data_IF_988639186687
#
_entry.id   IF_988639186687
#
_cell.length_a   1.000
_cell.length_b   1.000
_cell.length_c   1.000
_cell.angle_alpha   90.00
_cell.angle_beta   90.00
_cell.angle_gamma   90.00
#
_symmetry.space_group_name_H-M   'P 1'
#
loop_
_entity.id
_entity.type
_entity.pdbx_description
1 polymer ?
#
# COMPACT_ATOMS: atom_id res chain seq x y z
N UNK A 1 -6.20 29.38 -16.86
CA UNK A 1 -6.52 28.22 -16.19
C UNK A 1 -7.78 28.43 -16.25
N UNK A 2 -8.17 27.73 -17.44
CA UNK A 2 -10.14 28.29 -17.22
C UNK A 2 -10.89 26.21 -16.42
N UNK A 3 -10.71 27.04 -15.20
CA UNK A 3 -11.61 25.81 -14.12
C UNK A 3 -13.16 25.12 -14.98
N UNK A 4 -13.03 24.42 -14.86
CA UNK A 4 -14.77 23.78 -15.52
C UNK A 4 -15.72 24.37 -14.79
N UNK A 5 -16.54 25.48 -14.93
CA UNK A 5 -17.59 26.01 -14.09
C UNK A 5 -18.26 24.89 -13.47
N UNK A 6 -18.95 24.97 -12.14
CA UNK A 6 -19.84 24.30 -10.90
C UNK A 6 -20.51 23.22 -11.75
N UNK A 7 -21.43 23.89 -12.90
CA UNK A 7 -22.46 23.12 -13.23
C UNK A 7 -22.05 22.06 -14.50
N UNK A 8 -21.14 22.42 -15.43
CA UNK A 8 -20.29 21.34 -16.32
C UNK A 8 -19.80 20.11 -15.61
N UNK A 9 -19.35 20.28 -14.16
CA UNK A 9 -18.84 19.48 -13.40
C UNK A 9 -19.00 18.05 -12.70
N UNK A 10 -21.10 18.67 -12.22
CA UNK A 10 -21.24 17.37 -11.89
C UNK A 10 -22.32 17.13 -13.22
N UNK A 11 -22.22 17.31 -14.20
CA UNK A 11 -22.43 16.34 -15.77
C UNK A 11 -21.40 15.49 -16.15
N UNK A 12 -20.12 15.68 -16.08
CA UNK A 12 -18.64 15.41 -16.30
C UNK A 12 -18.95 13.95 -15.19
N UNK A 13 -18.80 14.41 -14.30
CA UNK A 13 -18.35 13.26 -13.17
C UNK A 13 -19.34 12.18 -12.94
N UNK A 14 -21.10 12.72 -12.76
CA UNK A 14 -21.33 11.56 -13.24
C UNK A 14 -21.49 10.50 -14.34
N UNK A 15 -21.26 11.22 -15.20
CA UNK A 15 -21.34 9.77 -16.25
C UNK A 15 -19.72 9.13 -16.31
N UNK A 16 -18.64 9.67 -16.16
CA UNK A 16 -17.53 9.09 -15.70
C UNK A 16 -17.87 8.13 -14.51
N UNK A 17 -18.14 8.35 -13.37
CA UNK A 17 -18.37 7.38 -12.51
C UNK A 17 -19.32 6.56 -12.93
N UNK A 18 -20.02 6.86 -13.52
CA UNK A 18 -21.27 5.75 -14.27
C UNK A 18 -20.43 4.07 -15.35
N UNK A 19 -19.32 5.03 -16.07
CA UNK A 19 -18.39 4.51 -17.04
C UNK A 19 -17.62 3.87 -15.91
N UNK A 20 -17.13 4.29 -15.28
CA UNK A 20 -16.28 3.23 -14.19
C UNK A 20 -17.16 1.79 -13.76
N UNK A 21 -18.27 2.13 -13.15
CA UNK A 21 -19.03 0.99 -12.65
C UNK A 21 -19.28 0.65 -13.77
N UNK A 22 -19.74 0.72 -14.64
CA UNK A 22 -20.57 0.03 -15.97
C UNK A 22 -19.48 -0.89 -16.89
N UNK A 23 -18.43 -0.27 -17.38
CA UNK A 23 -17.33 -0.12 -18.18
C UNK A 23 -15.91 -1.12 -17.67
N UNK A 24 -15.79 -0.30 -16.60
CA UNK A 24 -14.29 -0.40 -15.87
C UNK A 24 -14.62 -1.88 -15.03
N UNK A 25 -15.75 -1.89 -14.33
CA UNK A 25 -16.49 -2.87 -13.11
C UNK A 25 -15.87 -2.17 -11.96
N UNK A 26 -15.91 -0.97 -11.67
CA UNK A 26 -14.98 -0.64 -10.57
C UNK A 26 -16.54 -0.32 -9.63
N UNK A 27 -16.56 -1.20 -8.83
CA UNK A 27 -17.76 -1.55 -7.73
C UNK A 27 -17.46 -0.64 -6.68
N UNK A 28 -16.47 0.03 -6.14
CA UNK A 28 -16.38 0.85 -4.98
C UNK A 28 -16.39 2.22 -5.42
N UNK A 29 -16.94 3.00 -4.57
CA UNK A 29 -17.24 4.53 -4.79
C UNK A 29 -16.19 5.01 -4.93
N UNK A 30 -16.23 6.01 -5.91
CA UNK A 30 -15.43 7.12 -6.37
C UNK A 30 -15.08 8.43 -6.57
N UNK A 31 -14.87 9.40 -6.56
CA UNK A 31 -15.30 10.77 -7.10
C UNK A 31 -14.27 11.86 -7.45
N UNK A 32 -14.72 12.36 -8.10
CA UNK A 32 -13.79 13.51 -9.20
C UNK A 32 -12.99 14.16 -8.17
N UNK A 33 -11.50 14.39 -7.79
CA UNK A 33 -10.77 15.39 -7.41
C UNK A 33 -10.66 16.23 -8.34
N UNK A 34 -9.96 16.32 -9.46
CA UNK A 34 -9.97 17.16 -10.40
C UNK A 34 -9.98 17.25 -11.60
N UNK A 35 -10.36 17.74 -12.50
CA UNK A 35 -10.38 17.01 -14.52
C UNK A 35 -10.05 18.42 -14.60
N UNK A 36 -8.99 18.50 -15.85
CA UNK A 36 -8.86 19.19 -16.85
C UNK A 36 -8.59 18.93 -18.36
N UNK A 37 -8.19 19.34 -19.73
CA UNK A 37 -7.72 19.27 -20.69
C UNK A 37 -7.73 17.38 -20.84
N UNK A 38 -6.68 16.86 -20.59
CA UNK A 38 -5.93 15.93 -20.22
C UNK A 38 -6.15 14.61 -19.45
N UNK A 39 -6.23 14.99 -18.52
CA UNK A 39 -6.67 14.36 -17.35
C UNK A 39 -7.90 14.08 -16.30
N UNK A 40 -8.40 13.16 -15.84
CA UNK A 40 -9.31 13.25 -14.93
C UNK A 40 -8.62 12.69 -13.69
N UNK A 41 -8.77 13.13 -12.55
CA UNK A 41 -8.48 12.24 -11.09
C UNK A 41 -9.61 11.76 -10.64
N UNK A 42 -9.08 10.76 -10.17
CA UNK A 42 -10.22 10.35 -9.51
C UNK A 42 -9.74 9.38 -8.46
N UNK A 43 -10.50 9.94 -6.94
CA UNK A 43 -10.52 9.32 -5.49
C UNK A 43 -11.22 8.32 -4.90
N UNK A 44 -10.91 7.29 -4.01
CA UNK A 44 -11.85 6.36 -3.01
C UNK A 44 -11.45 7.80 -2.03
N UNK A 45 -10.83 8.18 -1.67
CA UNK A 45 -10.58 8.44 -0.51
C UNK A 45 -11.38 9.65 -0.08
N UNK A 46 -12.25 10.04 0.99
CA UNK A 46 -12.54 11.30 1.10
C UNK A 46 -11.16 12.60 1.28
N UNK A 47 -11.79 13.84 0.94
CA UNK A 47 -10.89 15.03 0.85
C UNK A 47 -10.33 14.78 2.18
N UNK A 48 -8.91 15.43 2.65
CA UNK A 48 -8.51 15.53 3.56
C UNK A 48 -7.68 13.84 4.50
N UNK A 49 -8.14 12.86 3.72
CA UNK A 49 -7.56 11.75 3.65
C UNK A 49 -6.09 11.74 3.81
N UNK A 50 -5.51 11.84 2.96
CA UNK A 50 -3.98 11.87 2.32
C UNK A 50 -3.59 12.65 3.52
N UNK A 51 -3.70 13.71 3.80
CA UNK A 51 -3.11 14.54 4.92
C UNK A 51 -3.05 13.76 6.31
N UNK A 52 -4.21 13.42 6.63
CA UNK A 52 -4.75 12.74 7.97
C UNK A 52 -3.74 11.25 7.88
N UNK A 53 -3.75 10.51 6.53
CA UNK A 53 -2.86 9.67 7.00
C UNK A 53 -1.21 9.87 7.12
N UNK A 54 -0.87 10.81 6.55
CA UNK A 54 0.51 11.26 6.93
C UNK A 54 0.77 11.42 8.01
N UNK A 55 -0.13 12.30 8.23
CA UNK A 55 -0.43 13.03 10.34
C UNK A 55 0.02 11.77 11.20
N UNK A 56 -0.88 10.56 10.34
CA UNK A 56 -1.00 9.56 11.55
C UNK A 56 0.34 8.72 11.67
N UNK A 57 1.10 8.74 10.19
CA UNK A 57 2.36 7.96 9.77
C UNK A 57 3.65 8.39 10.94
N UNK A 58 3.39 9.89 11.09
CA UNK A 58 4.51 10.57 11.42
C UNK A 58 4.37 10.38 13.32
N UNK A 59 3.00 9.54 13.40
CA UNK A 59 2.96 9.58 14.74
C UNK A 59 3.54 7.86 14.97
N UNK A 60 4.14 7.24 14.40
CA UNK A 60 4.07 6.13 13.90
C UNK A 60 5.66 5.59 13.32
N UNK A 61 6.46 6.13 13.62
CA UNK A 61 8.30 5.97 12.86
C UNK A 61 8.63 4.82 12.99
N UNK A 62 8.67 4.17 14.30
CA UNK A 62 9.15 2.69 14.40
C UNK A 62 8.29 2.04 13.92
N UNK A 63 7.34 2.04 13.37
CA UNK A 63 6.98 0.89 12.01
C UNK A 63 7.97 1.06 11.05
N UNK A 64 8.11 2.17 10.29
CA UNK A 64 9.01 2.24 9.67
C UNK A 64 10.27 2.04 9.30
N UNK A 65 11.40 1.90 10.55
CA UNK A 65 12.45 1.73 10.88
C UNK A 65 12.63 0.29 11.12
N UNK A 66 13.27 0.15 9.93
CA UNK A 66 13.96 -1.32 9.71
C UNK A 66 14.70 -1.95 10.48
N UNK A 67 15.70 -1.50 11.05
CA UNK A 67 16.19 -2.23 12.08
C UNK A 67 14.95 -3.02 13.35
N UNK A 68 13.92 -1.33 14.11
CA UNK A 68 13.06 -2.01 14.69
C UNK A 68 11.92 -2.93 14.28
N UNK A 69 11.55 -2.79 12.93
CA UNK A 69 10.46 -4.21 12.17
C UNK A 69 11.14 -5.85 12.30
N UNK A 70 12.67 -5.56 12.03
CA UNK A 70 13.77 -6.62 11.75
C UNK A 70 13.59 -7.23 13.09
N UNK A 71 13.79 -6.54 14.25
CA UNK A 71 13.93 -7.14 15.25
C UNK A 71 12.44 -7.74 15.94
N UNK A 72 11.30 -7.05 16.04
CA UNK A 72 10.54 -7.34 15.88
C UNK A 72 9.47 -8.29 15.31
N UNK A 73 9.74 -8.90 14.22
CA UNK A 73 9.60 -9.64 13.67
C UNK A 73 10.23 -10.55 13.87
N UNK A 74 11.74 -11.08 13.73
CA UNK A 74 12.83 -11.80 14.89
C UNK A 74 12.45 -12.41 15.84
N UNK A 75 11.70 -11.59 16.70
CA UNK A 75 10.90 -11.96 18.06
C UNK A 75 9.56 -12.77 17.87
N UNK A 76 8.67 -12.29 16.95
CA UNK A 76 7.74 -12.92 16.45
C UNK A 76 7.62 -14.40 15.91
N UNK A 77 9.07 -14.64 14.81
CA UNK A 77 9.67 -15.94 14.20
C UNK A 77 9.96 -16.50 15.38
N UNK A 78 10.76 -16.22 16.30
CA UNK A 78 11.27 -17.16 17.27
C UNK A 78 9.99 -18.02 18.59
N UNK A 79 9.13 -16.80 18.88
CA UNK A 79 7.74 -17.68 19.18
C UNK A 79 7.01 -18.18 18.43
N UNK A 80 6.54 -18.43 17.00
CA UNK A 80 6.17 -19.17 16.68
C UNK A 80 6.68 -19.75 15.02
N UNK A 81 7.33 -21.43 15.69
CA UNK A 81 8.11 -22.25 14.74
C UNK A 81 7.38 -22.82 14.14
N UNK A 82 7.35 -23.34 13.15
CA UNK A 82 6.55 -23.79 12.29
C UNK A 82 5.54 -22.78 11.24
N UNK A 83 5.34 -21.78 11.91
CA UNK A 83 4.56 -20.74 10.74
C UNK A 83 5.02 -20.22 9.93
N UNK A 84 3.92 -19.90 8.58
CA UNK A 84 4.94 -18.56 7.75
C UNK A 84 5.64 -17.92 7.68
N UNK A 85 6.94 -16.99 8.04
CA UNK A 85 8.12 -16.18 8.13
C UNK A 85 6.92 -15.01 7.85
N UNK A 86 5.96 -14.77 6.74
CA UNK A 86 5.31 -13.81 6.09
C UNK A 86 4.17 -13.68 7.33
N UNK A 87 3.71 -15.05 8.00
CA UNK A 87 2.63 -14.30 9.16
C UNK A 87 3.40 -13.83 10.48
N UNK A 88 4.44 -14.04 11.03
CA UNK A 88 5.28 -13.39 11.70
C UNK A 88 5.52 -12.10 11.76
N UNK A 89 5.84 -11.79 10.07
CA UNK A 89 6.20 -10.58 10.15
C UNK A 89 4.51 -9.63 10.41
N UNK A 90 3.58 -9.88 9.71
CA UNK A 90 2.41 -9.24 9.72
C UNK A 90 2.11 -9.07 11.01
N UNK A 91 2.20 -10.26 11.84
CA UNK A 91 1.82 -10.29 13.32
C UNK A 91 2.98 -9.38 13.80
N UNK A 92 3.90 -8.96 13.53
CA UNK A 92 4.72 -7.99 14.63
C UNK A 92 4.37 -6.63 14.32
N UNK A 93 4.04 -6.41 12.85
CA UNK A 93 3.43 -5.08 12.41
C UNK A 93 2.46 -4.65 12.91
N UNK A 94 1.22 -5.67 13.07
CA UNK A 94 -0.21 -5.51 13.57
C UNK A 94 0.42 -5.18 15.14
N UNK A 95 1.02 -5.73 16.23
CA UNK A 95 1.31 -5.51 17.40
C UNK A 95 2.52 -4.34 17.21
N UNK A 96 3.18 -3.78 16.99
CA UNK A 96 3.99 -2.71 16.97
C UNK A 96 2.79 -1.25 16.76
N UNK A 97 2.05 -1.71 15.88
CA UNK A 97 1.30 -0.21 15.13
C UNK A 97 -0.44 -0.64 16.17
N UNK A 98 -1.05 -1.66 17.23
CA UNK A 98 -1.55 -1.61 18.38
C UNK A 98 -0.56 -0.92 19.55
N UNK A 99 0.10 -1.01 20.02
CA UNK A 99 0.94 -0.13 20.81
C UNK A 99 1.79 1.01 20.23
N UNK A 100 1.68 1.47 19.28
CA UNK A 100 1.84 2.56 19.06
C UNK A 100 0.99 3.89 18.96
N UNK A 101 -0.64 3.09 18.68
CA UNK A 101 -1.60 3.59 18.73
C UNK A 101 -1.91 3.89 20.34
N UNK A 102 -2.06 3.19 21.02
CA UNK A 102 -2.02 3.09 22.47
C UNK A 102 -1.22 4.37 23.29
N UNK A 103 -0.20 4.20 22.82
CA UNK A 103 0.63 5.02 22.89
C UNK A 103 0.66 6.63 22.74
N UNK A 104 -0.17 7.10 21.70
CA UNK A 104 -0.29 8.30 21.14
C UNK A 104 -1.85 8.64 21.16
N UNK A 105 -2.94 7.66 21.71
CA UNK A 105 -4.03 7.63 21.95
C UNK A 105 -4.75 7.56 20.53
N UNK A 106 -4.14 6.99 19.57
CA UNK A 106 -4.99 7.08 18.29
C UNK A 106 -6.13 6.12 18.57
N UNK A 107 -7.45 6.63 17.79
CA UNK A 107 -8.44 5.73 18.04
C UNK A 107 -8.06 4.08 16.50
N UNK A 108 -8.87 3.25 17.25
CA UNK A 108 -8.51 2.28 16.54
C UNK A 108 -9.10 2.04 15.09
N UNK A 109 -10.07 3.16 14.46
CA UNK A 109 -10.77 3.45 13.30
C UNK A 109 -9.87 4.34 12.37
N UNK A 110 -8.96 5.14 13.17
CA UNK A 110 -7.77 5.48 12.24
C UNK A 110 -6.64 4.78 12.10
N UNK A 111 -6.09 3.71 12.92
CA UNK A 111 -5.28 2.52 12.58
C UNK A 111 -5.62 1.90 11.37
N UNK A 112 -7.11 1.36 11.31
CA UNK A 112 -7.67 0.65 9.78
C UNK A 112 -6.69 0.83 8.77
N UNK A 113 -6.65 2.39 8.68
CA UNK A 113 -5.61 2.17 7.11
C UNK A 113 -4.43 2.02 7.51
N UNK A 114 -3.72 1.94 8.25
CA UNK A 114 -2.63 1.36 8.19
C UNK A 114 -2.26 -0.10 7.75
N UNK A 115 -3.58 -0.53 8.65
CA UNK A 115 -3.28 -2.29 8.92
C UNK A 115 -4.12 -3.07 7.46
N UNK A 116 -4.71 -2.16 6.70
CA UNK A 116 -5.17 -2.26 5.11
C UNK A 116 -4.09 -2.26 4.56
N UNK A 117 -3.13 -1.33 4.61
CA UNK A 117 -1.00 -1.49 3.52
C UNK A 117 -0.59 -2.42 4.65
N UNK A 118 -0.72 -3.00 5.70
CA UNK A 118 0.28 -3.89 6.41
C UNK A 118 -0.18 -5.33 5.75
N UNK A 119 -1.65 -5.37 5.45
CA UNK A 119 -2.29 -6.52 4.70
C UNK A 119 -2.21 -6.76 3.20
N UNK A 120 -1.93 -5.68 2.22
CA UNK A 120 -1.57 -5.86 1.23
C UNK A 120 0.03 -5.94 0.93
N UNK A 121 0.74 -5.59 1.54
CA UNK A 121 2.17 -5.69 1.78
C UNK A 121 1.95 -7.10 2.34
N UNK A 122 1.50 -7.82 3.14
CA UNK A 122 1.76 -9.47 3.65
C UNK A 122 1.20 -10.24 1.72
N UNK A 123 0.41 -9.62 1.78
CA UNK A 123 -0.60 -10.34 0.52
C UNK A 123 0.70 -10.24 -1.19
N UNK A 124 1.21 -9.16 -1.13
CA UNK A 124 1.82 -9.14 -1.90
C UNK A 124 3.42 -9.89 -1.79
N UNK A 125 3.63 -10.68 -0.47
CA UNK A 125 4.59 -11.43 -0.17
C UNK A 125 4.48 -12.68 -0.20
N UNK A 126 3.15 -12.90 0.24
CA UNK A 126 2.45 -14.41 -0.15
C UNK A 126 2.66 -14.66 -1.26
N UNK A 127 3.04 -14.17 -2.32
CA UNK A 127 2.73 -14.42 -3.89
C UNK A 127 4.03 -14.14 -4.36
N UNK A 128 5.11 -13.53 -3.84
CA UNK A 128 6.40 -13.47 -3.77
C UNK A 128 7.38 -14.79 -3.36
N UNK A 129 7.04 -14.98 -2.12
CA UNK A 129 7.80 -16.11 -1.89
C UNK A 129 6.74 -17.27 -1.47
N UNK A 130 6.68 -17.60 -2.51
CA UNK A 130 5.83 -19.06 -2.95
C UNK A 130 6.26 -20.56 -2.30
N UNK A 131 8.01 -20.35 -1.81
CA UNK A 131 8.37 -21.58 -1.40
C UNK A 131 8.08 -21.62 0.26
N UNK A 132 6.83 -20.71 0.61
CA UNK A 132 5.83 -20.66 2.13
C UNK A 132 7.43 -20.79 3.14
N UNK A 133 8.26 -20.35 3.50
CA UNK A 133 9.24 -19.99 4.04
C UNK A 133 8.92 -20.13 5.75
N UNK A 134 8.93 -21.29 6.33
CA UNK A 134 8.86 -21.44 7.67
C UNK A 134 9.87 -20.52 8.60
N UNK A 135 9.12 -20.31 10.01
CA UNK A 135 9.59 -19.85 10.96
C UNK A 135 10.97 -20.78 11.99
N UNK A 136 12.10 -20.42 11.90
CA UNK A 136 13.28 -22.05 12.65
C UNK A 136 13.56 -22.72 11.96
N UNK A 137 13.37 -22.59 10.19
CA UNK A 137 14.05 -22.99 9.38
C UNK A 137 15.48 -22.33 8.80
N UNK A 138 16.45 -22.66 8.12
CA UNK A 138 17.18 -22.00 7.10
C UNK A 138 16.46 -21.81 6.18
N UNK A 139 16.76 -20.47 5.76
CA UNK A 139 15.99 -20.13 4.34
C UNK A 139 16.72 -19.10 3.77
N UNK A 140 16.97 -19.25 2.20
CA UNK A 140 17.64 -18.22 1.31
C UNK A 140 16.58 -18.35 0.08
N UNK A 141 16.20 -16.80 -0.53
CA UNK A 141 15.68 -16.91 -1.69
C UNK A 141 15.84 -17.68 -2.69
N UNK A 142 15.18 -18.47 -3.75
CA UNK A 142 15.19 -18.40 -4.75
C UNK A 142 15.37 -17.40 -5.67
N UNK A 143 16.55 -17.57 -7.21
CA UNK A 143 16.32 -16.80 -7.97
C UNK A 143 14.59 -15.81 -8.33
N UNK A 144 14.00 -17.00 -8.65
CA UNK A 144 12.83 -16.56 -9.26
C UNK A 144 11.90 -15.63 -8.35
N UNK A 145 11.79 -16.35 -6.79
CA UNK A 145 11.65 -15.29 -6.12
C UNK A 145 12.12 -13.86 -5.80
N UNK A 146 13.38 -13.90 -5.79
CA UNK A 146 13.69 -12.56 -6.30
C UNK A 146 13.40 -11.69 -7.44
N UNK A 147 13.24 -12.37 -8.52
CA UNK A 147 12.61 -11.96 -9.94
C UNK A 147 11.48 -11.33 -9.33
N UNK A 148 10.54 -11.88 -8.94
CA UNK A 148 9.09 -12.01 -8.48
C UNK A 148 9.11 -10.41 -7.75
N UNK A 149 10.02 -10.47 -6.31
CA UNK A 149 10.16 -9.45 -5.82
C UNK A 149 10.17 -8.17 -6.55
N UNK A 150 11.41 -7.94 -7.73
CA UNK A 150 11.44 -6.86 -8.71
C UNK A 150 10.46 -6.41 -9.15
N UNK A 151 9.50 -7.42 -9.98
CA UNK A 151 8.62 -7.14 -10.52
C UNK A 151 7.32 -6.13 -9.29
N UNK A 152 7.19 -7.27 -8.47
CA UNK A 152 6.11 -6.46 -7.66
C UNK A 152 7.34 -4.84 -7.43
N UNK A 153 8.00 -4.70 -7.09
CA UNK A 153 8.94 -3.23 -6.72
C UNK A 153 8.14 -2.44 -7.94
N UNK A 154 8.66 -2.89 -9.13
CA UNK A 154 8.40 -1.95 -10.22
C UNK A 154 7.07 -1.22 -10.16
N UNK A 155 6.05 -2.29 -10.03
CA UNK A 155 4.85 -1.87 -10.15
C UNK A 155 4.57 -1.00 -8.96
N UNK A 156 5.30 -0.96 -7.67
CA UNK A 156 5.15 -0.07 -6.76
C UNK A 156 5.83 1.36 -7.00
N UNK A 157 7.37 1.24 -7.97
CA UNK A 157 7.94 2.45 -8.09
C UNK A 157 7.56 2.76 -9.42
N UNK A 158 6.44 3.55 -10.08
CA UNK A 158 6.48 4.12 -11.12
C UNK A 158 7.07 5.73 -11.35
N UNK A 159 8.17 5.92 -10.30
CA UNK A 159 8.88 7.44 -10.46
C UNK A 159 8.49 8.46 -9.82
N UNK A 160 7.49 7.83 -8.83
CA UNK A 160 6.18 9.07 -8.13
C UNK A 160 6.21 8.90 -7.00
N UNK A 161 6.35 9.42 -5.65
CA UNK A 161 5.63 8.99 -4.43
C UNK A 161 4.62 8.47 -4.18
N UNK A 162 3.25 8.23 -5.26
CA UNK A 162 2.15 8.28 -5.44
C UNK A 162 1.92 7.20 -6.81
N UNK A 163 1.38 6.01 -6.10
CA UNK A 163 0.99 4.48 -7.39
C UNK A 163 -0.20 5.37 -8.08
N UNK A 164 0.31 5.26 -9.42
CA UNK A 164 -1.06 5.96 -10.29
C UNK A 164 -1.68 4.41 -10.54
N UNK A 165 -2.77 4.20 -10.49
CA UNK A 165 -3.68 3.38 -10.99
C UNK A 165 -4.63 3.79 -12.64
N UNK A 166 -4.21 3.76 -13.94
CA UNK A 166 -5.06 4.00 -14.69
C UNK A 166 -5.98 3.31 -15.56
N UNK A 167 -6.95 3.68 -15.61
CA UNK A 167 -8.36 3.27 -15.62
C UNK A 167 -9.03 3.10 -17.27
N UNK A 168 -7.88 3.81 -17.64
CA UNK A 168 -8.55 4.10 -19.67
C UNK A 168 -8.88 5.93 -19.79
N UNK A 169 -9.03 6.07 -21.00
CA UNK A 169 -9.04 7.15 -21.72
C UNK A 169 -10.85 7.02 -21.49
N UNK A 170 -11.61 8.25 -21.01
CA UNK A 170 -13.11 8.85 -20.90
C UNK A 170 -13.00 9.86 -21.66
N UNK A 171 -13.60 10.33 -22.44
CA UNK A 171 -14.40 11.68 -23.41
C UNK A 171 -12.95 12.34 -23.74
N UNK A 172 -12.07 11.57 -24.06
CA UNK A 172 -10.58 11.97 -24.37
C UNK A 172 -9.71 12.47 -23.08
N UNK A 173 -10.08 12.11 -21.77
CA UNK A 173 -9.13 12.09 -20.62
C UNK A 173 -8.60 10.96 -20.04
N UNK A 174 -7.12 11.01 -19.65
CA UNK A 174 -6.66 9.56 -19.36
C UNK A 174 -7.51 9.49 -17.39
N UNK A 175 -8.16 8.46 -17.29
CA UNK A 175 -8.95 7.96 -16.04
C UNK A 175 -7.47 7.88 -15.11
N UNK A 176 -7.14 8.12 -14.17
CA UNK A 176 -6.52 8.05 -12.59
C UNK A 176 -6.64 7.92 -11.40
N UNK A 177 -5.96 7.20 -10.47
CA UNK A 177 -6.23 7.20 -9.13
C UNK A 177 -5.26 7.14 -8.75
N UNK A 178 -4.54 7.71 -7.61
CA UNK A 178 -3.50 8.24 -6.95
C UNK A 178 -3.58 7.44 -5.13
N UNK A 179 -2.84 7.12 -5.15
CA UNK A 179 -2.67 6.19 -4.36
C UNK A 179 -1.47 6.95 -3.32
N UNK A 180 -2.09 7.49 -2.05
CA UNK A 180 -1.26 8.41 -1.15
C UNK A 180 -0.25 7.24 -0.21
N UNK A 181 -0.49 6.01 -0.13
CA UNK A 181 0.28 4.84 0.76
C UNK A 181 1.61 4.29 0.07
N UNK A 182 1.68 4.99 -1.49
CA UNK A 182 2.87 4.02 -2.40
C UNK A 182 4.43 3.66 -1.81
N UNK A 183 4.90 5.21 -1.22
CA UNK A 183 6.41 5.49 -0.49
C UNK A 183 6.10 4.16 0.63
N UNK A 184 5.25 4.35 1.61
CA UNK A 184 4.91 3.71 2.41
C UNK A 184 4.95 2.28 2.22
N UNK A 185 4.31 1.91 1.51
CA UNK A 185 4.05 0.57 0.85
C UNK A 185 5.89 -0.45 0.41
N UNK A 186 6.45 0.73 -0.42
CA UNK A 186 7.62 0.27 -0.74
C UNK A 186 8.88 0.46 0.55
N UNK A 187 8.63 0.94 1.82
CA UNK A 187 9.60 0.45 2.49
C UNK A 187 8.98 -0.43 3.30
N UNK A 188 7.53 -0.58 3.92
CA UNK A 188 6.92 -1.82 4.01
C UNK A 188 7.41 -2.78 3.66
N UNK A 189 7.45 -3.31 2.28
CA UNK A 189 7.94 -4.45 1.41
C UNK A 189 9.44 -4.34 1.57
N UNK A 190 10.13 -3.41 1.75
CA UNK A 190 11.64 -3.80 1.54
C UNK A 190 12.70 -3.99 2.76
N UNK A 191 11.77 -3.13 4.25
CA UNK A 191 12.02 -3.41 5.56
C UNK A 191 11.08 -5.34 5.61
N UNK A 192 9.94 -6.04 5.27
CA UNK A 192 9.55 -7.17 5.16
C UNK A 192 10.31 -7.86 4.65
N UNK A 193 10.89 -7.94 3.31
CA UNK A 193 12.06 -8.74 2.81
C UNK A 193 13.46 -9.06 3.89
N UNK A 194 13.87 -8.04 3.85
CA UNK A 194 14.93 -7.72 4.96
C UNK A 194 14.37 -8.50 6.24
N UNK A 195 12.96 -8.66 6.87
CA UNK A 195 13.00 -8.91 8.06
C UNK A 195 13.06 -10.45 7.73
N UNK A 196 11.67 -10.95 6.69
CA UNK A 196 12.16 -12.45 6.47
C UNK A 196 12.90 -12.91 6.05
N UNK A 197 13.85 -12.50 4.71
CA UNK A 197 14.66 -13.39 4.28
C UNK A 197 15.95 -13.44 4.87
N UNK A 198 16.61 -12.22 5.88
CA UNK A 198 17.76 -12.00 6.59
C UNK A 198 18.65 -11.32 5.20
N UNK A 199 17.82 -11.02 4.20
CA UNK A 199 18.84 -10.72 2.54
C UNK A 199 18.47 -9.29 2.56
N UNK A 200 19.12 -8.70 1.93
CA UNK A 200 18.87 -6.87 1.86
C UNK A 200 17.45 -7.07 0.55
N UNK A 201 16.74 -6.19 0.42
CA UNK A 201 15.91 -6.08 -0.45
C UNK A 201 16.46 -6.22 -2.41
N UNK A 202 16.03 -6.35 -3.06
CA UNK A 202 16.63 -6.82 -4.54
C UNK A 202 16.54 -5.13 -5.07
N UNK A 203 17.53 -5.11 -5.25
CA UNK A 203 17.70 -3.53 -5.91
C UNK A 203 16.81 -3.73 -7.02
N UNK A 204 15.86 -2.78 -8.01
CA UNK A 204 15.15 -2.13 -9.15
C UNK A 204 16.23 -1.86 -10.16
#
# INVERSE_FOLDING_TARGET
MNGIRDGESDGFERTLLDWLREERGVEEPRRLVRADEEEALISKFEPGFAAGLHDLLRLIPDLFDEATAVANTERAMASTPGEPRTGAWHAAMHAALAQAGEGHGVPDLRLAEVRAGIDSVRAILDVILWSDPRCGEVYEPEPGEVDAYREAFVELDDGRDVFTRYYGTFEGRAVRNHCPGAAFARMLLAQAWRAITGTPAPTV
#
